data_IF_967972192999
#
_entry.id   IF_967972192999
#
_cell.length_a   1.000
_cell.length_b   1.000
_cell.length_c   1.000
_cell.angle_alpha   90.00
_cell.angle_beta   90.00
_cell.angle_gamma   90.00
#
_symmetry.space_group_name_H-M   'P 1'
#
loop_
_entity.id
_entity.type
_entity.pdbx_description
1 polymer ?
#
# COMPACT_ATOMS: atom_id res chain seq x y z
N UNK A 1 -62.57 56.36 14.28
CA UNK A 1 -60.96 55.98 13.65
C UNK A 1 -60.67 54.79 14.58
N UNK A 2 -61.18 53.38 13.58
CA UNK A 2 -60.43 52.42 14.12
C UNK A 2 -59.21 52.07 13.13
N UNK A 3 -58.08 51.90 13.45
CA UNK A 3 -56.63 50.77 13.37
C UNK A 3 -56.83 50.00 13.32
N UNK A 4 -57.32 49.28 12.19
CA UNK A 4 -56.51 47.48 12.43
C UNK A 4 -55.04 47.27 12.01
N UNK A 5 -54.23 46.72 13.09
CA UNK A 5 -53.16 46.24 12.98
C UNK A 5 -53.22 44.58 12.54
N UNK A 6 -53.02 44.58 11.72
CA UNK A 6 -52.68 43.17 11.05
C UNK A 6 -51.16 42.42 11.35
N UNK A 7 -51.17 42.09 11.83
CA UNK A 7 -50.03 41.01 12.81
C UNK A 7 -49.51 39.85 11.32
N UNK A 8 -49.03 40.23 10.39
CA UNK A 8 -48.20 39.22 9.22
C UNK A 8 -47.86 38.59 10.31
N UNK A 9 -48.37 36.75 10.31
CA UNK A 9 -47.89 35.65 10.39
C UNK A 9 -46.48 35.18 9.41
N UNK A 10 -45.16 35.55 10.22
CA UNK A 10 -44.01 35.10 8.88
C UNK A 10 -43.69 33.82 9.03
N UNK A 11 -43.96 32.47 7.76
CA UNK A 11 -44.43 31.23 8.15
C UNK A 11 -43.03 31.23 8.57
N UNK A 12 -42.65 30.48 9.93
CA UNK A 12 -41.34 29.20 9.77
C UNK A 12 -40.88 28.39 8.61
N UNK A 13 -40.79 28.71 7.48
CA UNK A 13 -40.55 28.01 6.12
C UNK A 13 -38.80 27.16 6.78
N UNK A 14 -38.87 26.10 7.13
CA UNK A 14 -37.64 25.24 6.81
C UNK A 14 -36.72 25.73 7.27
N UNK A 15 -35.98 25.63 8.15
CA UNK A 15 -34.27 26.05 8.52
C UNK A 15 -33.84 23.96 7.55
N UNK A 16 -33.62 24.18 6.20
CA UNK A 16 -32.91 23.53 5.67
C UNK A 16 -31.88 22.63 6.73
N UNK A 17 -32.06 21.75 6.91
CA UNK A 17 -31.46 20.69 7.83
C UNK A 17 -29.93 20.10 7.32
N UNK A 18 -29.95 19.84 6.12
CA UNK A 18 -28.68 19.67 5.33
C UNK A 18 -27.74 20.92 5.31
N UNK A 19 -28.06 22.18 4.95
CA UNK A 19 -27.09 23.55 5.28
C UNK A 19 -26.83 23.49 6.99
N UNK A 20 -27.55 22.98 7.79
CA UNK A 20 -27.11 23.54 9.50
C UNK A 20 -26.42 21.63 9.24
N UNK A 21 -26.10 20.85 8.60
CA UNK A 21 -25.33 20.11 9.34
C UNK A 21 -24.11 20.26 8.43
N UNK A 22 -24.00 20.63 7.47
CA UNK A 22 -22.33 20.98 6.82
C UNK A 22 -21.49 21.63 7.49
N UNK A 23 -22.59 23.02 8.52
CA UNK A 23 -21.94 24.47 9.39
C UNK A 23 -21.30 23.61 10.22
N UNK A 24 -22.47 22.34 11.03
CA UNK A 24 -21.88 21.63 11.70
C UNK A 24 -20.67 21.03 11.76
N UNK A 25 -20.26 19.91 10.41
CA UNK A 25 -19.32 19.66 10.38
C UNK A 25 -17.96 20.32 10.18
N UNK A 26 -17.88 21.45 9.42
CA UNK A 26 -17.36 22.42 8.93
C UNK A 26 -16.72 23.25 10.43
N UNK A 27 -17.52 23.10 11.16
CA UNK A 27 -17.10 23.83 12.17
C UNK A 27 -16.78 22.73 13.62
N UNK A 28 -16.49 21.68 13.39
CA UNK A 28 -16.21 20.36 14.23
C UNK A 28 -14.63 20.22 13.56
N UNK A 29 -14.60 20.19 11.87
CA UNK A 29 -13.11 20.45 11.35
C UNK A 29 -12.63 21.49 11.22
N UNK A 30 -12.81 23.09 11.92
CA UNK A 30 -12.30 24.07 12.30
C UNK A 30 -11.46 23.73 13.67
N UNK A 31 -12.91 23.10 14.57
CA UNK A 31 -11.97 23.19 15.75
C UNK A 31 -10.86 21.76 16.09
N UNK A 32 -11.11 20.85 15.21
CA UNK A 32 -10.36 19.58 15.45
C UNK A 32 -9.31 20.15 14.79
N UNK A 33 -8.70 21.09 13.74
CA UNK A 33 -7.80 21.68 12.67
C UNK A 33 -7.03 22.87 14.37
N UNK A 34 -8.00 23.69 14.96
CA UNK A 34 -7.79 24.38 15.41
C UNK A 34 -6.80 23.71 16.88
N UNK A 35 -7.27 22.75 17.54
CA UNK A 35 -6.86 21.89 18.63
C UNK A 35 -5.65 20.87 18.32
N UNK A 36 -5.55 20.44 17.24
CA UNK A 36 -4.32 19.56 16.28
C UNK A 36 -3.19 20.81 16.41
N UNK A 37 -3.64 22.22 15.93
CA UNK A 37 -2.52 23.40 16.25
C UNK A 37 -2.05 23.66 17.37
N UNK A 38 -3.00 23.65 18.30
CA UNK A 38 -2.23 23.70 19.86
C UNK A 38 -1.76 23.09 20.09
N UNK A 39 -2.04 21.56 20.20
CA UNK A 39 -1.56 20.17 20.79
C UNK A 39 0.13 20.57 19.67
N UNK A 40 0.19 21.02 18.32
CA UNK A 40 1.56 20.91 17.64
C UNK A 40 2.66 21.97 18.66
N UNK A 41 1.66 23.34 19.09
CA UNK A 41 2.41 24.68 19.74
C UNK A 41 3.18 23.91 21.08
N UNK A 42 1.82 23.54 21.82
CA UNK A 42 2.54 22.99 22.82
C UNK A 42 3.44 22.03 23.19
N UNK A 43 3.51 20.90 22.08
CA UNK A 43 4.78 20.09 21.96
C UNK A 43 5.63 20.74 21.51
N UNK A 44 5.83 21.47 20.62
CA UNK A 44 6.98 22.32 20.32
C UNK A 44 7.53 23.11 21.65
N UNK A 45 6.99 23.88 22.11
CA UNK A 45 7.59 24.31 23.71
C UNK A 45 8.13 23.80 24.42
N UNK A 46 7.79 22.35 24.45
CA UNK A 46 8.26 21.54 25.18
C UNK A 46 9.42 20.72 24.40
N UNK A 47 9.91 20.43 23.28
CA UNK A 47 10.89 19.93 22.63
C UNK A 47 11.71 21.26 22.40
N UNK A 48 13.04 21.41 23.45
CA UNK A 48 14.27 22.31 23.35
C UNK A 48 15.22 21.92 23.15
N UNK A 49 14.93 20.57 22.63
CA UNK A 49 16.50 19.95 22.60
C UNK A 49 16.68 19.08 21.15
N UNK A 50 17.71 19.09 20.20
CA UNK A 50 17.72 18.05 19.12
C UNK A 50 18.81 17.36 19.00
N UNK A 51 18.92 15.69 18.91
CA UNK A 51 20.16 15.42 18.92
C UNK A 51 20.00 14.99 17.32
N UNK A 52 21.35 15.27 17.18
CA UNK A 52 21.87 15.04 15.75
C UNK A 52 23.26 14.00 15.40
N UNK A 53 22.74 12.93 14.23
CA UNK A 53 22.91 11.49 14.43
C UNK A 53 23.56 11.04 12.99
N UNK A 54 24.62 11.69 12.66
CA UNK A 54 24.96 11.53 11.13
C UNK A 54 24.48 12.68 10.51
N UNK A 55 23.16 12.15 9.15
CA UNK A 55 22.55 12.84 8.95
C UNK A 55 20.37 13.07 9.85
N UNK A 56 20.86 12.09 10.48
CA UNK A 56 19.25 12.04 11.47
C UNK A 56 19.07 13.28 12.24
N UNK A 57 18.70 14.23 12.12
CA UNK A 57 17.78 14.82 13.33
C UNK A 57 16.23 15.21 14.04
N UNK A 58 16.54 14.72 15.22
CA UNK A 58 15.44 14.10 16.10
C UNK A 58 15.32 15.32 17.18
N UNK A 59 14.22 15.98 17.09
CA UNK A 59 13.56 16.75 17.85
C UNK A 59 13.20 16.27 19.40
N UNK A 60 13.74 16.08 20.57
CA UNK A 60 13.37 16.00 21.56
C UNK A 60 13.32 16.56 23.23
N UNK A 61 12.90 16.46 24.41
CA UNK A 61 12.94 17.14 26.04
C UNK A 61 14.35 16.32 25.76
N UNK A 62 14.39 17.17 27.14
CA UNK A 62 16.28 17.14 27.73
C UNK A 62 15.95 15.34 28.31
N UNK A 63 15.33 15.11 29.04
CA UNK A 63 14.91 13.82 29.85
C UNK A 63 14.96 12.69 28.93
N UNK A 64 14.80 12.93 27.72
CA UNK A 64 15.28 11.85 26.57
C UNK A 64 16.43 11.53 25.91
N UNK A 65 17.06 12.91 25.93
CA UNK A 65 18.15 12.90 25.04
C UNK A 65 19.12 11.70 24.99
N UNK A 66 19.49 11.07 25.85
CA UNK A 66 20.44 9.66 25.51
C UNK A 66 19.71 8.51 25.24
N UNK A 67 18.38 8.79 25.60
CA UNK A 67 17.40 7.24 24.95
C UNK A 67 17.46 7.75 23.31
N UNK A 68 17.07 8.96 23.01
CA UNK A 68 17.08 9.46 21.49
C UNK A 68 18.16 9.29 20.51
N UNK A 69 18.84 9.84 21.57
CA UNK A 69 20.49 9.81 20.66
C UNK A 69 21.16 8.00 20.69
N UNK A 70 20.86 7.08 21.92
CA UNK A 70 21.34 5.61 21.40
C UNK A 70 20.08 5.19 20.11
N UNK A 71 19.09 5.68 20.37
CA UNK A 71 18.61 4.78 18.76
C UNK A 71 18.17 5.78 18.11
N UNK A 72 18.82 6.99 17.61
CA UNK A 72 19.49 7.49 16.35
C UNK A 72 20.56 6.77 16.18
N UNK A 73 21.54 6.38 16.98
CA UNK A 73 22.88 5.89 16.26
C UNK A 73 22.65 4.43 16.61
N UNK A 74 21.63 3.61 16.45
CA UNK A 74 21.11 2.59 15.94
C UNK A 74 20.28 2.76 14.43
N UNK A 75 19.76 3.87 14.77
CA UNK A 75 19.26 3.26 13.21
C UNK A 75 20.31 4.21 12.18
N UNK A 76 20.87 5.19 12.36
CA UNK A 76 21.71 5.77 11.57
C UNK A 76 22.55 4.44 10.67
N UNK A 77 23.51 4.10 11.72
CA UNK A 77 23.90 2.40 11.09
C UNK A 77 22.87 1.64 10.24
N UNK A 78 21.64 1.31 10.55
CA UNK A 78 20.61 0.50 9.69
C UNK A 78 20.45 0.99 8.39
N UNK A 79 20.34 2.90 8.48
CA UNK A 79 20.09 3.66 7.27
C UNK A 79 21.86 3.52 6.48
N UNK A 80 22.49 3.55 6.96
CA UNK A 80 23.74 3.71 6.28
C UNK A 80 24.45 2.36 5.37
N UNK A 81 23.82 1.29 6.17
CA UNK A 81 24.16 -0.25 5.63
C UNK A 81 22.66 -0.41 4.02
N UNK A 82 21.78 0.22 4.83
CA UNK A 82 20.59 0.37 3.38
C UNK A 82 20.65 0.69 2.29
N UNK A 83 21.26 1.91 2.48
CA UNK A 83 21.14 3.09 1.06
C UNK A 83 22.95 3.80 0.65
N UNK A 84 23.98 3.02 1.94
CA UNK A 84 25.34 3.56 1.55
C UNK A 84 25.72 4.68 1.96
N UNK A 85 26.88 5.11 1.79
CA UNK A 85 27.23 6.84 2.36
C UNK A 85 26.11 7.80 1.70
N UNK A 86 25.16 7.53 0.55
CA UNK A 86 24.37 8.33 -0.57
C UNK A 86 23.55 9.15 0.40
N UNK A 87 23.16 8.35 1.63
CA UNK A 87 22.22 9.06 2.57
C UNK A 87 23.07 10.30 2.97
N UNK A 88 24.09 10.54 3.15
CA UNK A 88 25.11 11.15 3.92
C UNK A 88 24.54 13.32 3.72
N UNK A 89 23.87 13.52 2.73
CA UNK A 89 23.20 15.06 2.29
C UNK A 89 22.31 15.01 3.32
N UNK A 90 22.51 16.12 4.34
CA UNK A 90 21.57 16.84 5.36
C UNK A 90 20.79 17.32 5.00
N UNK A 91 20.19 17.36 3.68
CA UNK A 91 18.97 18.12 3.06
C UNK A 91 17.93 16.86 3.20
N UNK A 92 18.28 16.05 3.70
CA UNK A 92 17.34 14.78 2.98
C UNK A 92 16.37 14.05 4.09
N UNK A 93 16.33 14.46 5.36
CA UNK A 93 16.09 13.59 6.17
C UNK A 93 15.05 14.40 7.39
N UNK A 94 13.87 14.59 7.31
CA UNK A 94 12.88 15.53 8.08
C UNK A 94 13.16 15.57 9.41
N UNK A 95 12.89 16.49 10.09
CA UNK A 95 13.31 16.43 11.78
C UNK A 95 11.91 15.81 12.23
N UNK A 96 12.51 14.70 13.21
CA UNK A 96 11.70 13.83 14.09
C UNK A 96 11.16 14.29 14.73
N UNK A 97 9.64 14.52 15.31
CA UNK A 97 9.43 14.82 16.41
C UNK A 97 9.40 14.00 17.83
N UNK A 98 9.87 14.03 18.87
CA UNK A 98 9.94 12.98 19.98
C UNK A 98 9.56 13.02 21.62
N UNK A 99 8.97 12.59 22.22
CA UNK A 99 8.53 13.06 23.70
C UNK A 99 7.41 13.87 24.08
N UNK A 100 6.95 14.17 23.06
CA UNK A 100 5.40 15.52 22.79
C UNK A 100 4.64 14.90 23.95
N UNK A 101 4.20 13.95 24.09
CA UNK A 101 2.63 13.17 24.80
C UNK A 101 3.05 12.52 26.00
N UNK A 102 4.30 12.81 26.71
CA UNK A 102 4.16 12.88 27.87
C UNK A 102 4.24 11.16 28.37
N UNK A 103 4.38 10.14 27.51
CA UNK A 103 4.67 8.40 27.51
C UNK A 103 6.08 8.39 28.66
N UNK A 104 5.72 8.03 29.82
CA UNK A 104 6.75 7.00 30.01
C UNK A 104 7.68 5.96 29.31
N UNK A 105 8.90 6.10 29.01
CA UNK A 105 9.74 5.42 28.22
C UNK A 105 11.10 4.75 28.61
N UNK A 106 11.18 3.58 29.55
CA UNK A 106 11.75 3.43 30.58
C UNK A 106 12.27 1.63 30.22
N UNK A 107 12.22 1.15 28.96
CA UNK A 107 12.98 -0.20 28.82
C UNK A 107 13.84 0.29 27.79
N UNK A 108 15.16 -1.08 27.59
CA UNK A 108 15.66 -1.24 26.53
C UNK A 108 15.17 -2.06 25.03
N UNK A 109 14.08 -2.38 25.17
CA UNK A 109 12.85 -2.77 24.13
C UNK A 109 12.91 -1.41 23.41
N UNK A 110 12.45 -0.28 24.11
CA UNK A 110 12.27 1.41 23.42
C UNK A 110 13.40 1.73 22.65
N UNK A 111 14.72 1.39 23.02
CA UNK A 111 15.76 2.06 22.09
C UNK A 111 16.10 1.13 20.82
N UNK A 112 15.63 -0.27 20.78
CA UNK A 112 14.97 -1.30 19.57
C UNK A 112 14.11 -0.40 18.62
N UNK A 113 12.66 -0.27 19.17
CA UNK A 113 11.37 0.44 18.94
C UNK A 113 11.56 1.51 18.11
N UNK A 114 12.17 2.13 19.07
CA UNK A 114 12.70 4.02 18.46
C UNK A 114 13.31 3.89 17.43
N UNK A 115 14.60 2.75 17.55
CA UNK A 115 15.22 3.24 15.98
C UNK A 115 15.05 2.65 15.09
N UNK A 116 13.93 1.55 15.01
CA UNK A 116 13.26 0.94 14.03
C UNK A 116 12.16 2.14 13.92
N UNK A 117 11.46 3.12 14.45
CA UNK A 117 10.25 4.05 14.38
C UNK A 117 11.41 4.61 13.44
N UNK A 118 12.60 5.66 13.84
CA UNK A 118 13.35 6.50 12.93
C UNK A 118 13.99 5.93 11.92
N UNK A 119 14.07 4.59 11.41
CA UNK A 119 14.78 4.43 10.38
C UNK A 119 13.40 4.41 9.24
N UNK A 120 12.22 3.85 9.71
CA UNK A 120 11.25 3.72 8.85
C UNK A 120 10.82 5.02 8.66
N UNK A 121 10.65 5.63 9.18
CA UNK A 121 10.54 6.91 9.15
C UNK A 121 11.60 7.98 7.70
N UNK A 122 12.50 7.92 8.06
CA UNK A 122 13.59 8.29 7.58
C UNK A 122 13.58 7.56 6.33
N UNK A 123 13.59 6.35 5.91
CA UNK A 123 13.37 5.75 5.08
C UNK A 123 12.53 6.11 4.15
N UNK A 124 11.63 6.28 4.64
CA UNK A 124 10.54 6.75 3.54
C UNK A 124 10.79 8.21 3.07
N UNK A 125 11.17 9.02 3.82
CA UNK A 125 10.99 10.30 3.05
C UNK A 125 12.87 10.16 2.72
N UNK A 126 13.81 9.31 2.49
CA UNK A 126 14.67 9.22 1.84
C UNK A 126 14.04 9.06 -0.12
N UNK A 127 13.53 7.25 0.29
CA UNK A 127 12.84 7.24 -1.21
C UNK A 127 12.03 8.18 -1.83
N UNK A 128 10.54 9.09 -1.19
CA UNK A 128 10.10 9.80 -1.72
C UNK A 128 11.12 11.51 -2.45
N UNK A 129 12.15 11.56 -2.00
CA UNK A 129 12.96 12.42 -2.19
C UNK A 129 14.01 11.94 -3.51
N UNK A 130 14.95 10.71 -3.24
CA UNK A 130 15.61 10.31 -3.92
C UNK A 130 14.75 9.73 -5.22
N UNK A 131 13.67 9.33 -5.18
CA UNK A 131 13.37 8.45 -6.53
C UNK A 131 11.61 8.57 -6.22
N UNK A 132 11.11 9.86 -6.53
CA UNK A 132 9.81 9.97 -6.24
C UNK A 132 8.89 9.20 -7.72
N UNK A 133 9.47 8.67 -8.61
CA UNK A 133 8.99 7.80 -9.56
C UNK A 133 8.18 6.53 -9.20
N UNK A 134 9.83 5.47 -8.56
CA UNK A 134 9.60 4.29 -8.02
C UNK A 134 8.78 4.38 -6.59
N UNK A 135 8.92 5.55 -5.93
CA UNK A 135 7.77 5.31 -4.56
C UNK A 135 6.70 5.71 -4.85
N UNK A 136 5.99 6.60 -6.12
CA UNK A 136 4.55 6.66 -6.54
C UNK A 136 4.26 5.19 -7.18
N UNK A 137 5.24 4.56 -8.48
CA UNK A 137 4.68 2.83 -8.43
C UNK A 137 4.54 1.98 -7.16
N UNK A 138 5.11 2.11 -6.26
CA UNK A 138 4.89 1.02 -4.62
C UNK A 138 3.89 2.43 -3.93
N UNK A 139 3.48 3.14 -4.81
CA UNK A 139 2.45 4.25 -3.50
C UNK A 139 3.01 4.34 -2.36
N UNK A 140 4.13 4.92 -2.14
CA UNK A 140 4.44 5.24 -0.88
C UNK A 140 4.72 3.99 -0.01
N UNK A 141 4.83 2.73 -0.46
CA UNK A 141 5.37 1.60 0.76
C UNK A 141 6.20 1.29 0.53
N UNK A 142 7.67 1.39 0.58
CA UNK A 142 8.87 1.80 -0.08
C UNK A 142 9.40 0.13 0.62
N UNK A 143 10.55 -0.05 0.82
CA UNK A 143 11.24 -1.18 1.72
C UNK A 143 11.85 -0.71 2.74
N UNK A 144 11.29 -1.07 3.85
CA UNK A 144 11.30 -0.31 4.90
C UNK A 144 11.51 -1.46 6.32
N UNK A 145 10.13 -2.37 6.32
CA UNK A 145 10.89 -3.60 6.98
C UNK A 145 10.80 -4.58 5.70
N UNK A 146 11.44 -6.16 6.06
CA UNK A 146 11.45 -7.31 5.79
C UNK A 146 10.08 -7.68 5.05
N UNK A 147 10.03 -8.25 3.36
CA UNK A 147 9.00 -9.09 3.27
C UNK A 147 8.98 -9.92 3.99
N UNK A 148 8.02 -10.25 4.79
CA UNK A 148 7.46 -11.78 5.83
C UNK A 148 6.77 -12.70 4.56
N UNK A 149 6.82 -13.99 5.10
CA UNK A 149 6.11 -14.84 4.29
C UNK A 149 4.85 -14.96 4.20
N UNK A 150 3.74 -14.48 5.22
CA UNK A 150 3.18 -14.21 5.19
C UNK A 150 2.51 -12.91 3.92
N UNK A 151 3.12 -12.07 3.52
CA UNK A 151 3.55 -11.05 2.55
C UNK A 151 3.25 -11.89 1.29
N UNK A 152 4.31 -12.53 0.89
CA UNK A 152 4.38 -13.46 -0.15
C UNK A 152 2.76 -14.73 -0.26
N UNK A 153 2.65 -15.15 0.82
CA UNK A 153 1.28 -16.08 1.06
C UNK A 153 0.00 -15.43 0.47
N UNK A 154 0.48 -13.49 0.97
CA UNK A 154 -1.02 -12.99 -0.06
C UNK A 154 -0.49 -12.52 -1.51
N UNK A 155 0.44 -12.43 -1.60
CA UNK A 155 1.17 -11.76 -3.07
C UNK A 155 0.68 -13.33 -4.21
N UNK A 156 0.97 -15.15 -3.79
CA UNK A 156 0.37 -15.81 -4.38
C UNK A 156 -1.30 -15.80 -4.42
N UNK A 157 -1.82 -15.53 -3.33
CA UNK A 157 -3.24 -15.56 -3.16
C UNK A 157 -3.90 -14.53 -4.04
N UNK A 158 -3.02 -13.35 -4.68
CA UNK A 158 -3.46 -12.24 -5.56
C UNK A 158 -3.40 -12.92 -7.25
N UNK A 159 -2.04 -13.69 -7.41
CA UNK A 159 -1.66 -14.14 -8.44
C UNK A 159 -2.51 -15.14 -8.60
N UNK A 160 -3.02 -16.43 -7.72
CA UNK A 160 -4.35 -17.42 -8.19
C UNK A 160 -5.66 -16.69 -8.24
N UNK A 161 -5.87 -15.57 -7.55
CA UNK A 161 -6.99 -15.47 -7.44
C UNK A 161 -8.00 -14.32 -8.03
N UNK A 162 -7.23 -13.40 -8.96
CA UNK A 162 -7.18 -12.51 -9.66
C UNK A 162 -7.00 -12.61 -11.09
N UNK A 163 -8.01 -12.32 -11.69
CA UNK A 163 -8.22 -12.99 -13.00
C UNK A 163 -7.47 -11.75 -13.87
N UNK A 164 -6.88 -11.32 -13.74
CA UNK A 164 -5.64 -11.13 -14.46
C UNK A 164 -4.97 -12.06 -15.65
N UNK A 165 -4.80 -11.51 -16.83
CA UNK A 165 -4.31 -12.17 -18.08
C UNK A 165 -2.55 -13.06 -17.68
N UNK A 166 -1.55 -12.09 -17.37
CA UNK A 166 -0.24 -12.45 -17.00
C UNK A 166 -0.53 -13.33 -15.50
N UNK A 167 -1.64 -13.42 -14.82
CA UNK A 167 -1.05 -14.02 -13.46
C UNK A 167 -0.66 -15.72 -13.06
N UNK A 168 -1.76 -16.04 -14.08
CA UNK A 168 -1.26 -17.97 -14.19
C UNK A 168 0.03 -17.84 -14.90
N UNK A 169 0.58 -17.17 -15.61
CA UNK A 169 1.69 -18.06 -16.51
C UNK A 169 2.87 -17.25 -15.77
N UNK A 170 2.68 -16.16 -15.14
CA UNK A 170 3.93 -15.74 -13.90
C UNK A 170 3.79 -16.48 -12.66
N UNK A 171 2.63 -16.87 -12.25
CA UNK A 171 2.49 -17.89 -11.25
C UNK A 171 2.87 -19.64 -11.21
N UNK A 172 3.58 -19.73 -12.70
CA UNK A 172 3.77 -20.84 -13.49
C UNK A 172 5.42 -20.76 -13.84
N UNK A 173 5.75 -19.67 -13.02
CA UNK A 173 7.27 -18.97 -13.18
C UNK A 173 7.41 -18.41 -15.03
N UNK A 174 7.05 -17.92 -15.94
CA UNK A 174 6.85 -16.88 -17.05
C UNK A 174 7.51 -15.48 -16.07
N UNK A 175 8.70 -15.33 -16.38
CA UNK A 175 9.25 -14.20 -15.85
C UNK A 175 8.86 -13.04 -16.68
N UNK A 176 8.56 -12.94 -18.13
CA UNK A 176 7.75 -11.94 -18.91
C UNK A 176 6.24 -11.68 -18.52
N UNK A 177 5.91 -12.61 -17.95
CA UNK A 177 4.56 -12.17 -17.58
C UNK A 177 4.66 -11.81 -16.19
N UNK A 178 5.15 -12.53 -15.41
CA UNK A 178 5.38 -11.93 -14.07
C UNK A 178 5.97 -10.18 -13.90
N UNK A 179 6.91 -9.46 -15.13
CA UNK A 179 6.73 -8.43 -15.38
C UNK A 179 5.86 -8.10 -15.04
N UNK A 180 4.87 -8.23 -16.68
CA UNK A 180 3.89 -7.67 -16.57
C UNK A 180 2.74 -7.69 -15.18
N UNK A 181 2.44 -8.62 -14.88
CA UNK A 181 2.08 -8.65 -13.31
C UNK A 181 2.53 -7.79 -12.45
N UNK A 182 3.53 -7.33 -12.30
CA UNK A 182 4.38 -6.07 -11.65
C UNK A 182 3.89 -4.94 -11.80
N UNK A 183 3.74 -4.60 -12.85
CA UNK A 183 3.11 -3.23 -13.55
C UNK A 183 4.99 -3.38 -14.56
N UNK A 184 5.68 -3.84 -15.17
CA UNK A 184 6.67 -3.46 -15.63
C UNK A 184 6.55 -3.74 -17.11
N UNK A 185 7.32 -3.22 -17.67
CA UNK A 185 7.25 -3.01 -19.33
C UNK A 185 6.08 -3.21 -19.96
N UNK A 186 5.28 -2.49 -19.50
CA UNK A 186 3.45 -2.20 -20.12
C UNK A 186 3.65 -0.63 -21.20
N UNK A 187 2.78 -1.57 -21.98
CA UNK A 187 2.65 -0.56 -22.96
C UNK A 187 1.58 0.62 -22.83
N UNK A 188 1.03 1.15 -23.35
CA UNK A 188 0.08 2.17 -23.63
C UNK A 188 -1.34 1.78 -22.97
N UNK A 189 -1.55 0.29 -23.64
CA UNK A 189 -3.07 -0.53 -23.44
C UNK A 189 -2.87 -1.24 -21.97
N UNK A 190 -2.91 -0.96 -21.03
CA UNK A 190 -2.20 -1.46 -19.79
C UNK A 190 -3.81 -2.31 -19.38
N UNK A 191 -4.96 -1.56 -19.80
CA UNK A 191 -5.97 -2.62 -19.62
C UNK A 191 -6.50 -3.45 -20.14
N UNK A 192 -6.08 -3.50 -21.35
CA UNK A 192 -6.21 -4.55 -22.49
C UNK A 192 -5.07 -5.85 -22.37
N UNK A 193 -3.81 -5.09 -21.87
CA UNK A 193 -2.98 -6.76 -21.47
C UNK A 193 -2.90 -7.01 -20.23
N UNK A 194 -3.92 -6.29 -19.07
CA UNK A 194 -3.62 -7.33 -17.74
C UNK A 194 -5.48 -7.62 -17.71
N UNK A 195 -6.29 -7.40 -18.43
CA UNK A 195 -7.59 -7.91 -17.61
C UNK A 195 -8.94 -7.51 -19.00
N UNK A 196 -9.52 -9.25 -19.27
CA UNK A 196 -9.90 -9.23 -20.59
C UNK A 196 -11.48 -8.18 -20.31
N UNK A 197 -11.98 -7.75 -21.38
CA UNK A 197 -12.86 -6.75 -21.14
C UNK A 197 -14.18 -7.07 -20.92
N UNK A 198 -14.38 -8.43 -20.30
CA UNK A 198 -15.41 -8.85 -20.10
C UNK A 198 -15.27 -8.50 -18.44
N UNK A 199 -14.02 -8.45 -17.72
CA UNK A 199 -14.10 -8.08 -16.39
C UNK A 199 -14.12 -6.81 -15.66
N UNK A 200 -13.87 -5.63 -17.20
CA UNK A 200 -14.41 -4.15 -16.86
C UNK A 200 -15.23 -2.99 -15.96
N UNK A 201 -16.60 -4.14 -16.22
CA UNK A 201 -17.55 -3.80 -15.05
C UNK A 201 -17.22 -3.80 -14.04
N UNK A 202 -16.58 -5.06 -13.70
CA UNK A 202 -16.08 -5.24 -12.48
C UNK A 202 -15.09 -4.30 -11.71
N UNK A 203 -14.38 -4.58 -12.80
CA UNK A 203 -13.22 -3.37 -12.18
C UNK A 203 -13.49 -1.98 -11.96
N UNK A 204 -14.14 -1.65 -12.51
CA UNK A 204 -14.66 -0.25 -12.20
C UNK A 204 -15.72 -0.05 -11.22
N UNK A 205 -16.76 -0.90 -10.65
CA UNK A 205 -17.17 -0.79 -9.99
C UNK A 205 -16.50 -0.97 -8.24
N UNK A 206 -14.76 -1.51 -8.42
CA UNK A 206 -14.26 -1.38 -7.48
C UNK A 206 -13.13 0.01 -7.30
N UNK A 207 -13.56 0.93 -8.28
CA UNK A 207 -12.82 2.06 -8.02
C UNK A 207 -13.44 2.82 -7.28
N UNK A 208 -12.99 3.97 -6.42
CA UNK A 208 -13.60 4.44 -5.34
C UNK A 208 -12.70 5.79 -5.26
N UNK A 209 -13.53 6.72 -4.59
CA UNK A 209 -12.89 8.16 -4.72
C UNK A 209 -12.69 9.50 -6.09
N UNK A 210 -12.57 10.33 -5.79
CA UNK A 210 -11.77 11.50 -6.67
C UNK A 210 -12.58 11.41 -8.00
N UNK A 211 -13.57 11.14 -8.05
CA UNK A 211 -14.52 10.67 -9.56
C UNK A 211 -14.91 12.14 -9.80
N UNK A 212 -15.06 12.85 -11.05
CA UNK A 212 -15.91 13.63 -11.18
C UNK A 212 -17.37 13.01 -11.81
N UNK A 213 -18.26 14.13 -11.72
CA UNK A 213 -19.17 14.00 -12.24
C UNK A 213 -19.68 13.53 -13.82
N UNK A 214 -18.85 13.61 -14.37
CA UNK A 214 -18.42 12.69 -15.63
C UNK A 214 -18.10 11.17 -15.96
N UNK A 215 -17.14 11.06 -14.97
CA UNK A 215 -16.74 9.74 -14.46
C UNK A 215 -17.76 8.88 -14.12
N UNK A 216 -18.49 9.69 -12.57
CA UNK A 216 -19.51 9.34 -12.72
C UNK A 216 -20.90 8.64 -13.11
N UNK A 217 -21.13 9.23 -14.23
CA UNK A 217 -21.72 8.64 -15.49
C UNK A 217 -21.20 7.73 -16.25
N UNK A 218 -19.87 7.84 -16.62
CA UNK A 218 -19.38 6.87 -17.55
C UNK A 218 -19.11 5.68 -16.74
N UNK A 219 -18.68 5.38 -15.30
CA UNK A 219 -18.64 4.17 -14.41
C UNK A 219 -20.01 3.09 -14.32
N UNK A 220 -21.03 4.24 -14.26
CA UNK A 220 -22.50 3.63 -14.17
C UNK A 220 -23.05 3.37 -15.52
N UNK A 221 -22.63 4.05 -16.41
CA UNK A 221 -22.49 3.00 -18.13
C UNK A 221 -22.00 1.97 -17.82
N UNK A 222 -20.67 2.04 -17.72
CA UNK A 222 -19.77 0.86 -17.66
C UNK A 222 -20.06 -0.20 -16.97
N UNK A 223 -21.05 -0.21 -16.12
CA UNK A 223 -21.25 -1.15 -14.78
C UNK A 223 -22.55 -1.74 -15.14
N UNK A 224 -23.42 -0.79 -15.84
CA UNK A 224 -24.40 -1.53 -15.90
C UNK A 224 -25.00 -1.58 -17.28
N UNK A 225 -24.40 -1.23 -18.73
CA UNK A 225 -24.55 -1.67 -19.81
C UNK A 225 -23.48 -2.40 -20.13
N UNK A 226 -23.09 -2.47 -19.38
CA UNK A 226 -21.57 -3.12 -19.97
C UNK A 226 -20.30 -2.40 -21.67
N UNK A 227 -21.01 -1.28 -21.21
CA UNK A 227 -20.30 0.04 -21.96
C UNK A 227 -18.68 -0.44 -22.02
N UNK A 228 -18.05 -0.65 -23.08
CA UNK A 228 -16.72 -0.85 -22.68
C UNK A 228 -15.91 0.30 -23.25
N UNK A 229 -16.14 1.41 -23.54
CA UNK A 229 -16.01 2.85 -24.39
C UNK A 229 -15.90 3.61 -22.43
N UNK A 230 -17.06 3.67 -22.05
CA UNK A 230 -17.13 4.15 -20.94
C UNK A 230 -15.73 3.74 -19.66
N UNK A 231 -16.33 2.29 -20.02
CA UNK A 231 -14.92 1.61 -19.06
C UNK A 231 -14.17 1.98 -19.08
N UNK A 232 -13.54 2.13 -20.12
CA UNK A 232 -11.90 2.26 -20.61
C UNK A 232 -11.67 4.17 -20.03
N UNK A 233 -12.82 4.76 -20.34
CA UNK A 233 -12.54 6.45 -19.81
C UNK A 233 -12.37 6.64 -18.41
N UNK A 234 -13.14 5.57 -17.55
CA UNK A 234 -13.04 5.35 -16.57
C UNK A 234 -11.62 4.67 -15.61
N UNK A 235 -11.45 3.67 -16.32
CA UNK A 235 -10.10 2.55 -15.96
C UNK A 235 -9.00 2.70 -16.61
N UNK A 236 -8.87 3.92 -15.99
CA UNK A 236 -7.36 5.15 -16.66
C UNK A 236 -6.03 4.60 -15.70
N UNK A 237 -4.82 4.30 -16.31
CA UNK A 237 -3.52 3.97 -15.76
C UNK A 237 -3.49 4.16 -14.62
N UNK A 238 -3.50 5.38 -14.01
CA UNK A 238 -3.22 6.10 -12.65
C UNK A 238 -4.32 5.52 -11.82
N UNK A 239 -5.49 5.09 -12.16
CA UNK A 239 -6.51 4.35 -11.26
C UNK A 239 -6.71 2.80 -11.24
N UNK A 240 -6.07 2.52 -12.35
CA UNK A 240 -5.97 0.46 -12.41
C UNK A 240 -4.81 0.10 -11.39
N UNK A 241 -4.75 -0.97 -10.65
CA UNK A 241 -3.78 -1.25 -9.92
C UNK A 241 -2.95 -2.63 -11.04
N UNK A 242 -1.60 -2.34 -11.01
CA UNK A 242 -1.10 -3.96 -11.43
C UNK A 242 -1.44 -4.89 -10.50
N UNK A 243 -1.94 -6.40 -11.27
CA UNK A 243 -2.48 -7.34 -10.80
C UNK A 243 -1.72 -7.81 -8.97
N UNK A 244 -0.73 -7.72 -9.32
CA UNK A 244 0.22 -7.98 -7.81
C UNK A 244 -0.24 -6.50 -7.52
N UNK A 245 -0.46 -6.83 -6.14
CA UNK A 245 -0.31 -5.85 -5.00
C UNK A 245 1.38 -5.38 -4.55
N UNK A 246 1.42 -4.32 -3.58
CA UNK A 246 2.40 -3.34 -3.19
C UNK A 246 3.48 -4.36 -2.81
N UNK A 247 3.53 -5.24 -2.34
CA UNK A 247 3.81 -5.81 -1.47
C UNK A 247 4.93 -7.14 -2.23
N UNK A 248 4.33 -7.68 -3.39
CA UNK A 248 5.08 -7.95 -4.70
C UNK A 248 6.25 -7.09 -5.15
N UNK A 249 5.80 -5.90 -5.30
CA UNK A 249 6.65 -5.01 -6.43
C UNK A 249 7.77 -4.92 -4.96
N UNK A 250 7.40 -4.42 -3.69
CA UNK A 250 8.48 -3.94 -2.62
C UNK A 250 9.17 -4.99 -2.36
N UNK A 251 9.09 -6.60 -2.83
CA UNK A 251 9.39 -7.93 -2.50
C UNK A 251 10.67 -7.32 -3.53
N UNK A 252 10.48 -7.10 -5.35
CA UNK A 252 11.54 -7.57 -5.60
C UNK A 252 11.97 -6.19 -6.34
N UNK A 253 12.19 -5.08 -5.76
CA UNK A 253 12.80 -3.71 -4.88
C UNK A 253 13.92 -4.90 -3.90
N UNK A 254 13.36 -4.94 -2.94
CA UNK A 254 14.10 -5.71 -1.77
C UNK A 254 15.34 -6.44 -2.45
N UNK A 255 14.61 -7.60 -3.26
CA UNK A 255 15.28 -8.59 -3.79
C UNK A 255 16.87 -7.58 -4.80
N UNK A 256 16.21 -6.93 -5.18
CA UNK A 256 17.48 -6.19 -6.20
C UNK A 256 18.56 -5.54 -5.96
N UNK A 257 17.89 -4.59 -4.12
CA UNK A 257 19.00 -4.24 -3.27
C UNK A 257 19.72 -5.37 -3.02
N UNK A 258 19.30 -6.17 -2.10
CA UNK A 258 20.15 -7.36 -1.89
C UNK A 258 21.11 -8.08 -2.41
N UNK A 259 20.42 -8.24 -4.04
CA UNK A 259 21.28 -8.88 -4.56
C UNK A 259 22.59 -7.80 -4.98
N UNK A 260 22.18 -6.65 -5.31
CA UNK A 260 23.64 -5.65 -5.63
C UNK A 260 24.38 -4.78 -4.00
N UNK A 261 24.02 -5.41 -2.96
CA UNK A 261 24.80 -4.90 -2.00
C UNK A 261 24.37 -3.39 -1.88
N UNK A 262 25.76 -3.10 -0.89
CA UNK A 262 25.98 -2.16 -0.23
C UNK A 262 25.41 -0.19 -1.21
N UNK A 263 25.99 -0.34 -2.23
CA UNK A 263 25.63 0.36 -3.88
C UNK A 263 24.42 0.01 -4.72
N UNK A 264 24.02 -0.54 -3.85
CA UNK A 264 22.56 -1.20 -5.09
C UNK A 264 21.62 0.18 -4.93
N UNK A 265 21.62 0.35 -3.85
CA UNK A 265 20.72 1.87 -3.93
C UNK A 265 21.03 3.07 -4.53
N UNK A 266 21.93 3.45 -4.72
CA UNK A 266 22.68 4.29 -5.02
C UNK A 266 22.14 4.18 -7.27
N UNK A 267 22.66 2.69 -7.61
CA UNK A 267 22.67 2.89 -9.06
C UNK A 267 21.09 2.73 -9.22
N UNK A 268 20.29 2.53 -8.06
CA UNK A 268 18.69 2.47 -8.21
C UNK A 268 18.47 3.94 -8.81
N UNK A 269 18.86 5.09 -7.85
CA UNK A 269 18.49 5.99 -7.74
C UNK A 269 19.21 7.39 -8.86
N UNK A 270 20.27 6.40 -9.48
CA UNK A 270 20.75 7.59 -10.37
C UNK A 270 20.67 7.64 -11.53
N UNK A 271 19.92 7.09 -11.97
CA UNK A 271 18.96 7.66 -13.10
C UNK A 271 17.38 7.39 -12.97
N UNK A 272 16.54 8.28 -12.66
CA UNK A 272 15.53 8.11 -12.23
C UNK A 272 14.22 8.27 -13.94
N UNK A 273 15.03 8.57 -14.86
CA UNK A 273 14.63 8.53 -16.19
C UNK A 273 14.36 7.31 -16.71
N UNK A 274 15.18 6.25 -16.58
CA UNK A 274 15.47 4.92 -16.94
C UNK A 274 13.95 4.09 -16.83
N UNK A 275 13.44 3.42 -17.45
CA UNK A 275 12.47 2.34 -17.11
C UNK A 275 12.71 1.62 -15.81
N UNK A 276 11.88 1.21 -15.17
CA UNK A 276 11.78 0.76 -13.71
C UNK A 276 12.75 -0.92 -13.91
N UNK A 277 12.52 -2.04 -14.98
CA UNK A 277 13.53 -2.43 -15.52
C UNK A 277 14.56 -2.39 -15.35
N UNK A 278 15.32 -1.70 -15.78
CA UNK A 278 16.48 -1.16 -16.73
C UNK A 278 17.19 -0.81 -15.15
N UNK A 279 16.43 0.09 -14.20
CA UNK A 279 17.18 0.38 -13.04
C UNK A 279 17.08 -0.81 -11.86
N UNK A 280 16.01 -1.82 -12.18
CA UNK A 280 16.09 -2.96 -11.08
C UNK A 280 17.18 -3.74 -11.46
N UNK A 281 17.51 -3.81 -12.71
CA UNK A 281 18.73 -4.51 -13.32
C UNK A 281 20.16 -3.84 -12.64
N UNK A 282 20.76 -2.90 -13.04
CA UNK A 282 21.65 -1.84 -12.57
C UNK A 282 21.32 -1.68 -11.36
N UNK A 283 20.50 -1.83 -10.27
CA UNK A 283 20.59 -2.05 -8.80
C UNK A 283 21.14 -3.27 -8.39
N UNK A 284 20.86 -4.25 -9.24
CA UNK A 284 21.07 -5.32 -8.50
C UNK A 284 22.53 -6.32 -9.21
N UNK A 285 22.71 -5.65 -10.28
CA UNK A 285 24.25 -5.81 -10.83
C UNK A 285 23.70 -7.28 -11.89
N UNK A 286 22.44 -7.90 -11.92
CA UNK A 286 22.02 -8.96 -12.70
C UNK A 286 20.81 -8.42 -13.53
N UNK A 287 20.56 -9.64 -14.77
CA UNK A 287 19.43 -8.79 -15.46
C UNK A 287 17.75 -9.38 -14.59
N UNK A 288 16.96 -8.43 -14.65
CA UNK A 288 15.24 -8.77 -13.83
C UNK A 288 14.87 -9.52 -14.43
N UNK A 289 15.15 -10.31 -15.51
CA UNK A 289 14.56 -11.68 -15.54
C UNK A 289 15.25 -12.57 -14.25
N UNK A 290 16.67 -12.47 -13.97
CA UNK A 290 16.88 -13.42 -12.59
C UNK A 290 16.43 -12.91 -11.27
N UNK A 291 15.68 -11.77 -11.18
CA UNK A 291 15.25 -11.29 -9.99
C UNK A 291 13.96 -11.91 -9.98
N UNK A 292 13.01 -12.02 -11.46
CA UNK A 292 11.85 -12.72 -11.69
C UNK A 292 11.26 -13.98 -11.14
N UNK A 293 12.93 -14.71 -12.15
CA UNK A 293 12.68 -16.02 -11.79
C UNK A 293 12.72 -15.87 -9.70
N UNK A 294 13.49 -15.54 -9.42
CA UNK A 294 13.81 -15.26 -7.98
C UNK A 294 12.65 -14.89 -7.24
N UNK A 295 11.77 -14.05 -7.66
CA UNK A 295 10.99 -13.78 -7.03
C UNK A 295 9.91 -14.76 -7.17
N UNK A 296 9.04 -15.03 -8.41
CA UNK A 296 8.18 -16.20 -8.09
C UNK A 296 8.34 -17.46 -7.42
N UNK A 297 9.49 -18.31 -7.76
CA UNK A 297 10.41 -18.99 -6.82
C UNK A 297 10.18 -19.01 -5.19
N UNK A 298 10.48 -17.65 -4.28
CA UNK A 298 10.06 -17.16 -3.69
C UNK A 298 8.10 -16.87 -2.80
N UNK A 299 7.44 -16.70 -3.89
CA UNK A 299 6.16 -16.45 -3.84
C UNK A 299 5.86 -17.90 -3.92
N UNK A 300 5.80 -18.92 -4.84
CA UNK A 300 5.70 -19.85 -5.03
C UNK A 300 6.30 -21.07 -3.56
N UNK A 301 6.99 -20.79 -3.05
CA UNK A 301 7.12 -21.32 -1.60
C UNK A 301 6.52 -20.84 -0.18
N UNK A 302 6.22 -19.90 -0.77
CA UNK A 302 5.61 -18.99 0.46
C UNK A 302 3.35 -19.11 0.43
N UNK A 303 3.34 -19.74 -0.85
CA UNK A 303 1.95 -20.37 -1.09
C UNK A 303 1.50 -20.74 -0.33
N UNK A 304 -0.04 -20.40 0.55
CA UNK A 304 -0.16 -21.57 1.29
C UNK A 304 -0.59 -23.08 0.71
N UNK A 305 0.22 -23.92 1.34
CA UNK A 305 -0.59 -24.99 1.19
C UNK A 305 -1.44 -25.22 1.90
N UNK A 306 -2.63 -25.23 1.12
CA UNK A 306 -3.85 -25.53 1.38
C UNK A 306 -3.97 -26.57 2.73
N UNK A 307 -5.07 -26.44 3.69
CA UNK A 307 -5.29 -27.63 4.45
C UNK A 307 -4.88 -28.95 3.90
N UNK A 308 -3.54 -29.06 3.66
CA UNK A 308 -3.59 -30.56 3.00
C UNK A 308 -4.80 -31.30 3.30
N UNK A 309 -5.91 -31.32 2.43
CA UNK A 309 -7.17 -31.79 2.72
C UNK A 309 -7.05 -33.31 3.40
N UNK A 310 -7.12 -33.49 4.33
CA UNK A 310 -6.06 -34.62 5.37
C UNK A 310 -7.17 -35.69 4.51
N UNK A 311 -6.46 -36.96 3.97
CA UNK A 311 -6.94 -37.51 2.82
C UNK A 311 -7.71 -38.31 3.60
N UNK A 312 -8.30 -38.45 5.19
CA UNK A 312 -9.51 -38.67 5.58
C UNK A 312 -10.78 -38.21 5.06
N UNK A 313 -10.81 -36.72 5.08
CA UNK A 313 -11.58 -35.79 4.38
C UNK A 313 -12.13 -35.94 2.88
N UNK A 314 -11.66 -36.40 2.00
CA UNK A 314 -12.01 -37.01 1.11
C UNK A 314 -12.01 -38.22 0.84
N UNK A 315 -12.12 -39.07 1.90
CA UNK A 315 -12.21 -40.84 1.77
C UNK A 315 -13.55 -40.42 2.67
N UNK A 316 -13.40 -39.48 3.47
CA UNK A 316 -15.13 -39.63 4.21
C UNK A 316 -16.15 -39.10 2.98
N UNK A 317 -15.77 -38.07 2.58
CA UNK A 317 -17.13 -38.08 1.40
C UNK A 317 -17.11 -38.55 0.04
N UNK A 318 -15.91 -39.40 -0.13
CA UNK A 318 -15.90 -40.86 -1.10
C UNK A 318 -17.13 -41.68 -0.38
N UNK A 319 -16.83 -42.42 0.63
CA UNK A 319 -17.02 -42.80 1.52
C UNK A 319 -19.21 -42.96 1.76
N UNK A 320 -19.12 -41.39 2.23
CA UNK A 320 -20.76 -40.77 2.27
C UNK A 320 -21.26 -41.42 0.67
N UNK A 321 -20.75 -40.88 -0.15
CA UNK A 321 -20.96 -40.61 -1.46
C UNK A 321 -21.60 -42.00 -1.65
N UNK A 322 -20.36 -43.09 -1.88
CA UNK A 322 -21.24 -44.51 -1.95
C UNK A 322 -21.94 -44.87 -1.38
N UNK A 323 -21.83 -44.57 -0.07
CA UNK A 323 -23.34 -45.07 0.79
C UNK A 323 -24.71 -44.49 0.26
N UNK A 324 -24.21 -43.15 -0.02
CA UNK A 324 -25.94 -42.55 -0.48
C UNK A 324 -26.24 -43.27 -2.15
N UNK A 325 -25.10 -43.27 -2.44
CA UNK A 325 -25.36 -44.08 -3.97
C UNK A 325 -26.28 -45.42 -3.83
N UNK A 326 -25.09 -46.34 -2.93
CA UNK A 326 -25.81 -47.38 -2.12
C UNK A 326 -27.35 -47.86 -1.74
N UNK A 327 -27.63 -46.52 -0.95
CA UNK A 327 -29.02 -46.44 -0.54
C UNK A 327 -30.21 -46.33 -1.51
N UNK A 328 -29.54 -45.37 -2.83
CA UNK A 328 -30.21 -45.09 -3.76
C UNK A 328 -31.12 -46.21 -4.91
N UNK A 329 -29.45 -47.03 -4.82
CA UNK A 329 -29.76 -48.62 -5.98
C UNK A 329 -30.42 -49.31 -4.78
N UNK A 330 -30.69 -49.54 -3.78
CA UNK A 330 -31.69 -50.31 -3.32
C UNK A 330 -33.13 -49.84 -2.46
N UNK A 331 -33.25 -48.84 -2.79
CA UNK A 331 -34.67 -47.94 -2.93
C UNK A 331 -35.79 -47.91 -4.45
N UNK A 332 -35.34 -48.42 -4.92
CA UNK A 332 -35.73 -48.45 -6.23
C UNK A 332 -36.37 -49.65 -6.31
N UNK A 333 -37.19 -50.69 -5.45
CA UNK A 333 -37.46 -51.71 -5.43
C UNK A 333 -39.39 -51.11 -5.45
N UNK A 334 -40.26 -50.16 -5.66
CA UNK A 334 -41.17 -49.94 -5.77
C UNK A 334 -41.65 -49.59 -7.03
N UNK A 335 -41.47 -50.61 -7.91
CA UNK A 335 -42.49 -51.06 -9.02
C UNK A 335 -43.17 -52.72 -8.69
#
# INVERSE_FOLDING_TARGET
>A
MIVLLAVGAVPLAAQDSAATLLRMEARLDSLTRAAAVRRSAAARTRINDTVVVGGLRVATSAPYRLLVQAAADKAWRSLLTRFGPTVVEPAVIPVVPFGATGIPVRTPSAVAELAQMFERISAVAIWQQRDPPLTAWLRGNVPGDPVTSRDLGSVAEQLAGRPARPNIACLQGDAPKCAAALGIGIGVDTLGEWYPPSTWPKLAFLIGGGLSRADLVSRQSCMNRGDLAACRSVLTPVRLLPPVGIEGRRYLVQLALEAGGDSAFHRLTQDTSLPIESRLAAAAGVPVRTLLVQWVAAVQRAMPRGPTDPLWESLVSMVWSIAILTLALRGSRWW
#
